data_IF_723544411424
#
_entry.id   IF_723544411424
#
_cell.length_a   1.000
_cell.length_b   1.000
_cell.length_c   1.000
_cell.angle_alpha   90.00
_cell.angle_beta   90.00
_cell.angle_gamma   90.00
#
_symmetry.space_group_name_H-M   'P 1'
#
loop_
_entity.id
_entity.type
_entity.pdbx_description
1 polymer ?
#
# COMPACT_ATOMS: atom_id res chain seq x y z
N UNK A 1 -37.78 13.48 -67.26
CA UNK A 1 -37.92 14.14 -65.63
C UNK A 1 -37.77 13.02 -64.11
N UNK A 2 -38.52 12.34 -64.34
CA UNK A 2 -38.51 11.24 -62.45
C UNK A 2 -36.50 10.57 -62.49
N UNK A 3 -36.11 10.04 -63.86
CA UNK A 3 -35.17 9.32 -63.51
C UNK A 3 -34.04 10.75 -63.11
N UNK A 4 -33.91 11.45 -63.04
CA UNK A 4 -32.93 12.54 -62.93
C UNK A 4 -33.02 12.95 -61.33
N UNK A 5 -34.19 12.95 -60.87
CA UNK A 5 -35.29 13.21 -59.32
C UNK A 5 -34.23 11.91 -58.70
N UNK A 6 -34.65 10.76 -59.11
CA UNK A 6 -33.77 9.89 -58.54
C UNK A 6 -32.44 9.42 -58.04
N UNK A 7 -31.20 10.08 -59.46
CA UNK A 7 -30.17 9.77 -59.01
C UNK A 7 -29.59 11.27 -58.23
N UNK A 8 -30.16 12.30 -58.16
CA UNK A 8 -30.22 13.48 -56.92
C UNK A 8 -30.52 12.73 -55.09
N UNK A 9 -31.57 12.35 -55.38
CA UNK A 9 -31.71 11.51 -53.87
C UNK A 9 -30.74 10.19 -53.57
N UNK A 10 -30.36 9.44 -54.25
CA UNK A 10 -29.18 8.23 -54.03
C UNK A 10 -27.72 8.76 -53.83
N UNK A 11 -27.63 9.96 -54.34
CA UNK A 11 -25.83 10.62 -54.20
C UNK A 11 -26.18 11.67 -52.96
N UNK A 12 -27.55 12.20 -52.57
CA UNK A 12 -27.57 12.73 -51.13
C UNK A 12 -27.54 11.99 -50.07
N UNK A 13 -28.06 10.47 -50.33
CA UNK A 13 -27.77 9.55 -49.36
C UNK A 13 -26.68 9.05 -48.86
N UNK A 14 -25.60 8.94 -49.63
CA UNK A 14 -24.77 8.00 -50.49
C UNK A 14 -23.76 8.89 -49.25
N UNK A 15 -23.64 10.76 -49.98
CA UNK A 15 -22.49 11.24 -48.99
C UNK A 15 -23.67 11.83 -47.52
N UNK A 16 -24.91 11.55 -46.83
CA UNK A 16 -25.06 11.31 -45.61
C UNK A 16 -24.18 10.74 -44.78
N UNK A 17 -24.37 8.79 -45.40
CA UNK A 17 -23.19 7.85 -44.74
C UNK A 17 -21.96 8.31 -44.65
N UNK A 18 -21.85 8.97 -45.42
CA UNK A 18 -19.95 8.96 -45.10
C UNK A 18 -19.99 10.22 -44.08
N UNK A 19 -20.85 10.94 -43.47
CA UNK A 19 -20.52 11.49 -42.82
C UNK A 19 -20.83 11.66 -41.10
N UNK A 20 -21.40 10.53 -41.18
CA UNK A 20 -21.91 9.59 -40.13
C UNK A 20 -20.46 8.97 -39.34
N UNK A 21 -20.06 8.49 -40.42
CA UNK A 21 -18.59 7.32 -40.55
C UNK A 21 -17.36 8.38 -39.61
N UNK A 22 -17.43 9.32 -40.16
CA UNK A 22 -15.83 10.74 -40.08
C UNK A 22 -16.68 10.63 -38.55
N UNK A 23 -17.06 10.69 -37.85
CA UNK A 23 -16.80 11.10 -36.26
C UNK A 23 -16.75 10.04 -35.13
N UNK A 24 -16.69 8.77 -35.43
CA UNK A 24 -16.26 7.38 -34.70
C UNK A 24 -14.98 7.73 -34.48
N UNK A 25 -13.57 8.57 -34.89
CA UNK A 25 -12.33 7.93 -34.83
C UNK A 25 -11.70 8.87 -33.74
N UNK A 26 -12.06 10.11 -33.15
CA UNK A 26 -11.50 10.92 -31.93
C UNK A 26 -11.54 10.31 -30.90
N UNK A 27 -11.60 9.19 -30.59
CA UNK A 27 -11.00 8.52 -29.63
C UNK A 27 -9.81 9.19 -29.05
N UNK A 28 -9.76 10.40 -28.19
CA UNK A 28 -8.92 10.98 -27.56
C UNK A 28 -7.61 9.65 -27.41
N UNK A 29 -6.87 9.35 -27.78
CA UNK A 29 -5.96 8.45 -26.93
C UNK A 29 -5.73 9.27 -25.42
N UNK A 30 -6.25 8.47 -24.26
CA UNK A 30 -5.76 8.94 -23.22
C UNK A 30 -4.28 8.75 -23.23
N UNK A 31 -3.83 9.46 -22.64
CA UNK A 31 -2.25 9.29 -22.61
C UNK A 31 -1.82 8.53 -21.18
N UNK A 32 -1.29 7.32 -21.31
CA UNK A 32 -1.55 6.58 -20.28
C UNK A 32 -0.19 7.16 -19.27
N UNK A 33 -0.83 6.58 -17.81
CA UNK A 33 -0.04 6.99 -17.02
C UNK A 33 1.62 7.09 -17.04
N UNK A 34 1.43 6.04 -16.98
CA UNK A 34 3.29 6.03 -17.50
C UNK A 34 3.87 6.61 -18.59
N UNK A 35 3.43 6.85 -19.84
CA UNK A 35 3.87 7.62 -20.57
C UNK A 35 3.59 9.21 -19.97
N UNK A 36 2.93 9.80 -19.55
CA UNK A 36 2.80 10.87 -18.74
C UNK A 36 3.83 11.21 -17.93
N UNK A 37 4.20 10.17 -16.47
CA UNK A 37 5.51 10.39 -16.04
C UNK A 37 6.80 10.14 -16.81
N UNK A 38 6.92 9.55 -17.52
CA UNK A 38 8.07 9.75 -18.33
C UNK A 38 8.10 10.76 -18.87
N UNK A 39 7.29 11.51 -19.46
CA UNK A 39 7.39 12.91 -19.94
C UNK A 39 7.67 13.88 -19.36
N UNK A 40 6.72 13.73 -18.09
CA UNK A 40 7.30 14.65 -17.24
C UNK A 40 8.61 14.54 -16.26
N UNK A 41 9.25 13.31 -16.27
CA UNK A 41 11.05 12.56 -15.87
C UNK A 41 10.48 12.53 -13.97
N UNK A 42 9.23 12.10 -13.82
CA UNK A 42 9.02 12.08 -12.35
C UNK A 42 8.10 11.50 -12.03
N UNK A 43 7.69 10.45 -11.03
CA UNK A 43 6.64 9.76 -10.84
C UNK A 43 5.85 10.82 -9.54
N UNK A 44 4.39 11.11 -9.06
CA UNK A 44 3.93 11.95 -8.57
C UNK A 44 3.14 10.45 -7.63
N UNK A 45 4.01 10.70 -6.18
CA UNK A 45 3.15 9.30 -4.99
C UNK A 45 2.39 10.11 -4.12
N UNK A 46 1.54 10.01 -4.05
CA UNK A 46 0.56 10.30 -2.57
C UNK A 46 0.80 9.37 -1.71
N UNK A 47 1.25 10.52 -0.50
CA UNK A 47 1.80 9.54 1.43
C UNK A 47 1.16 9.93 1.77
N UNK A 48 1.38 9.31 3.47
CA UNK A 48 0.65 9.87 4.16
C UNK A 48 1.63 11.08 4.72
N UNK A 49 0.93 12.19 5.24
CA UNK A 49 1.66 13.73 5.69
C UNK A 49 2.61 13.10 6.61
N UNK A 50 2.69 12.76 8.11
CA UNK A 50 3.26 11.60 8.72
C UNK A 50 2.62 10.71 9.39
N UNK A 51 3.42 9.51 9.01
CA UNK A 51 3.03 8.12 9.90
C UNK A 51 3.80 7.48 10.05
N UNK A 52 4.32 7.71 11.44
CA UNK A 52 5.76 6.84 11.87
C UNK A 52 5.56 5.14 11.17
N UNK A 53 7.62 4.70 10.31
CA UNK A 53 6.55 3.64 9.66
C UNK A 53 6.77 3.49 8.44
N UNK A 54 5.29 4.57 8.00
CA UNK A 54 5.11 4.23 6.46
C UNK A 54 5.28 5.60 5.43
N UNK A 55 5.38 7.08 6.51
CA UNK A 55 5.43 8.27 5.73
C UNK A 55 6.24 9.03 7.10
N UNK A 56 7.42 9.29 6.81
CA UNK A 56 7.75 9.90 8.18
C UNK A 56 8.82 10.92 7.48
N UNK A 57 9.36 11.93 8.12
CA UNK A 57 10.17 13.05 7.89
C UNK A 57 11.02 13.40 8.63
N UNK A 58 12.50 12.92 8.59
CA UNK A 58 13.56 13.57 9.53
C UNK A 58 13.99 15.15 9.38
N UNK A 59 14.77 16.00 10.59
CA UNK A 59 14.79 17.15 10.67
C UNK A 59 15.63 17.54 9.52
N UNK A 60 16.02 16.92 8.64
CA UNK A 60 16.86 17.27 7.56
C UNK A 60 15.60 17.09 6.36
N UNK A 61 14.51 17.16 6.56
CA UNK A 61 13.62 16.85 4.91
C UNK A 61 13.76 15.38 4.42
N UNK A 62 14.07 14.68 4.91
CA UNK A 62 14.04 13.38 4.34
C UNK A 62 13.06 12.46 4.55
N UNK A 63 12.39 11.67 3.27
CA UNK A 63 11.53 11.03 3.51
C UNK A 63 11.68 9.73 3.37
N UNK A 64 11.33 8.84 4.56
CA UNK A 64 11.45 7.31 4.87
C UNK A 64 10.06 6.71 5.15
N UNK A 65 10.07 5.23 5.40
CA UNK A 65 9.18 4.43 5.85
C UNK A 65 8.31 3.83 4.70
N UNK A 66 7.79 2.39 4.56
CA UNK A 66 7.43 1.56 4.21
C UNK A 66 6.72 2.29 3.11
N UNK A 67 5.42 3.06 2.98
CA UNK A 67 4.97 3.65 1.90
C UNK A 67 6.09 4.44 0.81
N UNK A 68 7.11 5.25 1.60
CA UNK A 68 7.88 5.83 0.74
C UNK A 68 8.78 4.76 0.22
N UNK A 69 9.53 4.35 1.04
CA UNK A 69 10.35 2.84 -0.43
C UNK A 69 9.40 2.34 -1.07
N UNK A 70 8.07 1.75 -1.00
CA UNK A 70 7.41 1.69 -2.09
C UNK A 70 7.46 2.47 -3.77
N UNK A 71 7.46 3.72 -3.17
CA UNK A 71 7.66 4.83 -4.36
C UNK A 71 8.75 4.57 -4.79
N UNK A 72 9.94 4.59 -4.11
CA UNK A 72 11.22 4.75 -4.67
C UNK A 72 11.21 3.36 -5.41
N UNK A 73 10.88 2.31 -5.26
CA UNK A 73 10.74 0.78 -6.14
C UNK A 73 10.32 1.40 -7.21
N UNK A 74 8.84 2.15 -7.05
CA UNK A 74 7.91 2.20 -8.23
C UNK A 74 9.25 3.31 -9.34
N UNK A 75 9.78 4.59 -8.63
CA UNK A 75 10.55 5.12 -9.43
C UNK A 75 12.17 4.33 -10.08
N UNK A 76 12.36 3.65 -9.40
CA UNK A 76 13.26 2.80 -10.00
C UNK A 76 13.05 1.89 -11.29
N UNK A 77 12.12 1.35 -10.97
CA UNK A 77 11.32 0.26 -12.04
C UNK A 77 11.29 1.00 -13.19
N UNK A 78 10.75 2.47 -13.48
CA UNK A 78 9.94 2.99 -14.45
C UNK A 78 11.48 3.43 -14.94
N UNK A 79 12.15 4.53 -14.08
CA UNK A 79 13.70 5.63 -14.50
C UNK A 79 14.99 4.84 -14.08
N UNK A 80 14.70 3.74 -13.15
CA UNK A 80 16.43 3.55 -13.28
C UNK A 80 16.88 4.65 -11.83
N UNK A 81 15.99 5.41 -10.88
CA UNK A 81 16.64 6.10 -10.45
C UNK A 81 15.41 6.06 -8.96
N UNK A 82 15.41 5.92 -8.11
CA UNK A 82 14.94 6.31 -6.43
C UNK A 82 14.71 7.36 -6.43
N UNK A 83 15.55 8.39 -7.22
CA UNK A 83 15.06 10.09 -6.31
C UNK A 83 14.59 10.52 -7.99
N UNK A 84 14.08 9.95 -8.70
CA UNK A 84 13.08 10.49 -9.73
C UNK A 84 11.14 9.99 -9.70
N UNK A 85 11.34 10.41 -7.83
CA UNK A 85 9.82 10.55 -7.43
C UNK A 85 9.53 11.84 -6.47
N UNK A 86 8.53 12.26 -6.92
CA UNK A 86 7.88 13.85 -5.74
C UNK A 86 6.89 13.02 -4.89
N UNK A 87 6.88 13.23 -3.75
CA UNK A 87 6.03 12.85 -2.74
C UNK A 87 4.96 13.78 -2.23
N UNK A 88 3.83 13.67 -2.51
CA UNK A 88 2.71 14.66 -2.08
C UNK A 88 2.08 14.12 -1.02
N UNK A 89 1.98 14.69 0.17
CA UNK A 89 1.66 14.31 1.58
C UNK A 89 0.12 14.61 1.67
N UNK A 90 -0.77 13.48 1.25
CA UNK A 90 -2.43 13.50 1.71
C UNK A 90 -3.15 13.41 2.87
N UNK A 91 -4.08 13.84 3.13
CA UNK A 91 -5.34 13.68 4.12
C UNK A 91 -5.93 12.34 3.94
N UNK A 92 -6.23 12.04 5.26
CA UNK A 92 -7.60 10.80 5.04
C UNK A 92 -8.13 10.78 4.08
N UNK A 93 -9.06 12.23 3.94
CA UNK A 93 -10.05 13.01 3.68
C UNK A 93 -9.90 12.71 2.20
N UNK A 94 -8.59 13.85 1.48
CA UNK A 94 -8.12 13.79 0.48
C UNK A 94 -7.69 13.25 -0.63
N UNK A 95 -7.25 11.93 -0.08
CA UNK A 95 -6.02 11.18 -1.05
C UNK A 95 -7.29 10.40 -2.21
N UNK A 96 -8.20 10.15 -2.00
CA UNK A 96 -9.37 9.48 -3.19
C UNK A 96 -9.11 10.13 -4.31
N UNK A 97 -9.71 11.69 -3.62
CA UNK A 97 -9.81 12.72 -4.88
C UNK A 97 -8.55 13.09 -5.48
N UNK A 98 -7.45 12.59 -4.65
CA UNK A 98 -6.27 13.38 -5.31
C UNK A 98 -5.55 12.27 -6.45
N UNK A 99 -6.03 11.13 -5.89
CA UNK A 99 -5.76 9.57 -7.21
C UNK A 99 -6.86 10.36 -8.41
N UNK A 100 -7.93 9.91 -8.42
CA UNK A 100 -9.19 10.02 -9.22
C UNK A 100 -9.05 11.73 -9.67
N UNK A 101 -8.11 13.03 -9.43
CA UNK A 101 -8.29 14.07 -10.54
C UNK A 101 -7.01 13.85 -10.65
N UNK A 102 -5.81 12.75 -11.01
CA UNK A 102 -4.49 12.56 -11.09
C UNK A 102 -3.49 13.41 -10.45
N UNK A 103 -3.84 14.34 -9.67
CA UNK A 103 -2.82 15.27 -8.83
C UNK A 103 -1.85 13.81 -8.20
N UNK A 104 -1.89 12.93 -8.22
CA UNK A 104 -0.83 11.91 -7.85
C UNK A 104 -1.45 10.58 -9.10
N UNK A 105 -0.17 10.05 -9.36
CA UNK A 105 -0.06 8.62 -10.01
C UNK A 105 -0.30 7.63 -9.34
N UNK A 106 -0.29 7.29 -8.37
CA UNK A 106 -0.32 6.32 -7.17
C UNK A 106 -0.16 6.94 -5.68
N UNK A 107 -1.02 6.33 -4.96
CA UNK A 107 -1.54 6.27 -3.82
C UNK A 107 -0.68 5.29 -3.22
N UNK A 108 -0.15 5.51 -2.56
CA UNK A 108 0.77 4.54 -1.05
C UNK A 108 0.48 5.49 0.20
N UNK A 109 -0.52 5.40 0.75
CA UNK A 109 -0.51 6.01 2.02
C UNK A 109 -1.31 5.21 3.24
N UNK A 110 -0.81 3.90 3.69
CA UNK A 110 -1.33 3.16 4.27
C UNK A 110 -3.08 3.21 4.37
N UNK A 111 -3.56 3.00 3.19
CA UNK A 111 -5.01 2.67 2.40
C UNK A 111 -5.48 1.27 2.65
N UNK A 112 -6.50 1.06 3.46
CA UNK A 112 -7.14 -0.24 3.33
C UNK A 112 -7.94 -0.67 2.28
N UNK A 113 -7.20 -1.36 1.46
CA UNK A 113 -8.31 -2.02 0.45
C UNK A 113 -9.92 -2.71 1.14
N UNK A 114 -10.92 -1.91 0.59
CA UNK A 114 -12.13 -2.08 0.93
C UNK A 114 -12.66 -2.49 -0.48
N UNK A 115 -14.05 -3.11 -0.38
CA UNK A 115 -15.03 -3.25 -1.25
C UNK A 115 -15.30 -1.96 -1.88
N UNK A 116 -15.48 -1.14 -1.34
CA UNK A 116 -16.39 0.31 -2.04
C UNK A 116 -15.08 1.19 -1.99
N UNK A 117 -13.88 1.51 -1.26
CA UNK A 117 -13.33 2.07 -2.10
C UNK A 117 -12.17 1.36 -3.74
N UNK A 118 -12.47 0.10 -3.59
CA UNK A 118 -12.27 -1.02 -4.98
C UNK A 118 -13.13 -0.33 -6.10
N UNK A 119 -14.37 -0.11 -6.02
CA UNK A 119 -15.38 -0.11 -6.85
C UNK A 119 -15.84 1.05 -6.59
N UNK A 120 -16.21 2.06 -5.90
CA UNK A 120 -17.12 3.13 -5.98
C UNK A 120 -16.37 4.84 -6.16
N UNK A 121 -14.82 4.46 -5.89
CA UNK A 121 -13.93 5.89 -5.94
C UNK A 121 -12.77 5.67 -6.73
N UNK A 122 -13.28 5.01 -8.06
CA UNK A 122 -12.27 4.82 -9.13
C UNK A 122 -11.55 4.51 -8.74
N UNK A 123 -10.62 4.29 -7.67
CA UNK A 123 -9.27 3.48 -7.31
C UNK A 123 -9.24 2.02 -7.90
N UNK A 124 -7.82 1.34 -7.82
CA UNK A 124 -7.55 0.17 -7.95
C UNK A 124 -6.56 -0.68 -7.02
N UNK A 125 -7.00 -1.25 -6.29
CA UNK A 125 -5.60 -1.77 -5.39
C UNK A 125 -4.56 -2.70 -6.08
N UNK A 126 -3.78 -2.34 -6.25
CA UNK A 126 -2.65 -3.67 -7.27
C UNK A 126 -2.27 -4.55 -6.09
N UNK A 127 -2.41 -4.43 -5.06
CA UNK A 127 -2.17 -6.04 -3.79
C UNK A 127 -2.12 -5.11 -2.31
N UNK A 128 -1.46 -6.03 -1.42
CA UNK A 128 -1.44 -5.62 -0.04
C UNK A 128 -0.03 -5.33 0.26
N UNK A 129 0.56 -4.08 0.44
CA UNK A 129 1.57 -4.08 1.58
C UNK A 129 1.75 -4.21 2.49
N UNK A 130 0.94 -4.25 3.45
CA UNK A 130 0.92 -4.59 4.56
C UNK A 130 -0.49 -4.71 5.19
N UNK A 131 -0.29 -5.70 6.21
CA UNK A 131 -1.77 -6.02 6.73
C UNK A 131 -1.41 -5.71 8.24
N UNK A 132 -2.40 -5.05 8.27
CA UNK A 132 -2.77 -4.39 9.70
C UNK A 132 -3.61 -4.92 9.96
N UNK A 133 -4.49 -4.34 11.31
CA UNK A 133 -5.11 -4.80 11.76
C UNK A 133 -5.76 -4.10 13.02
N UNK A 134 -7.22 -3.95 13.81
CA UNK A 134 -6.84 -3.50 15.43
C UNK A 134 -6.70 -4.70 16.28
N UNK A 135 -5.93 -4.01 16.89
CA UNK A 135 -5.09 -4.89 18.40
C UNK A 135 -5.39 -3.98 19.48
N UNK A 136 -4.63 -4.93 20.32
CA UNK A 136 -4.81 -4.19 21.86
C UNK A 136 -3.47 -3.93 22.80
N UNK A 137 -3.05 -3.02 23.13
CA UNK A 137 -1.82 -2.18 24.21
C UNK A 137 -2.00 -2.47 25.54
N UNK A 138 -1.84 -3.31 26.04
CA UNK A 138 -1.76 -3.46 27.78
C UNK A 138 -0.24 -3.66 28.22
N UNK A 139 -0.60 -2.97 29.48
CA UNK A 139 0.30 -3.11 30.59
C UNK A 139 1.32 -4.96 30.99
N UNK A 140 2.28 -4.95 30.84
CA UNK A 140 2.76 -6.20 30.99
C UNK A 140 2.49 -6.76 32.71
N UNK A 141 2.07 -5.79 33.76
CA UNK A 141 2.27 -6.18 35.11
C UNK A 141 0.31 -6.42 35.34
N UNK A 142 -0.21 -6.44 34.07
CA UNK A 142 -1.75 -7.17 34.10
C UNK A 142 -1.74 -8.46 33.87
N UNK A 143 -0.65 -9.12 33.70
CA UNK A 143 -0.46 -10.53 33.41
C UNK A 143 -1.25 -11.09 32.30
N UNK A 144 -1.84 -10.13 30.93
CA UNK A 144 -2.81 -10.80 29.84
C UNK A 144 -1.80 -10.93 28.65
N UNK A 145 -1.79 -12.15 28.58
CA UNK A 145 -1.66 -12.79 27.19
C UNK A 145 -2.43 -12.70 25.75
N UNK A 146 -3.24 -13.02 26.05
CA UNK A 146 -4.22 -12.93 24.90
C UNK A 146 -6.00 -12.27 25.28
N UNK A 147 -6.32 -11.51 23.89
CA UNK A 147 -7.16 -10.88 23.74
C UNK A 147 -9.12 -11.08 24.31
N UNK A 148 -8.72 -12.74 24.53
CA UNK A 148 -9.90 -13.55 25.47
C UNK A 148 -9.45 -13.13 26.88
N UNK A 149 -8.70 -13.16 27.33
CA UNK A 149 -8.71 -12.47 28.67
C UNK A 149 -8.65 -11.16 29.07
N UNK A 150 -9.43 -10.49 28.00
CA UNK A 150 -9.92 -9.12 28.40
C UNK A 150 -11.26 -8.86 28.74
N UNK A 151 -11.99 -9.92 28.99
CA UNK A 151 -13.40 -9.86 29.84
C UNK A 151 -13.44 -8.57 31.05
N UNK A 152 -14.83 -7.69 31.28
CA UNK A 152 -14.55 -6.69 31.93
C UNK A 152 -13.45 -5.97 32.12
N UNK A 153 -12.32 -5.44 30.89
CA UNK A 153 -11.70 -4.58 31.15
C UNK A 153 -11.92 -3.11 30.27
N UNK A 154 -11.57 -2.23 30.88
CA UNK A 154 -11.61 -0.90 30.37
C UNK A 154 -10.67 -0.69 29.29
N UNK A 155 -12.04 -0.13 28.30
CA UNK A 155 -10.81 0.01 26.69
C UNK A 155 -10.84 1.26 26.72
N UNK A 156 -9.66 2.40 26.04
CA UNK A 156 -9.76 3.58 25.89
C UNK A 156 -9.58 3.24 23.97
N UNK A 157 -10.72 3.78 23.45
CA UNK A 157 -10.91 3.74 21.96
C UNK A 157 -11.57 5.32 21.74
N UNK A 158 -11.48 5.38 20.57
CA UNK A 158 -11.82 6.34 19.80
C UNK A 158 -13.51 6.21 19.19
N UNK A 159 -14.54 7.36 20.01
CA UNK A 159 -15.78 7.25 19.70
C UNK A 159 -16.10 7.37 18.16
N UNK A 160 -17.47 6.16 17.85
CA UNK A 160 -17.81 6.44 16.13
C UNK A 160 -16.65 6.10 15.40
N UNK A 161 -15.19 5.52 15.62
CA UNK A 161 -14.37 4.94 14.85
C UNK A 161 -14.66 3.53 14.74
N UNK A 162 -14.12 3.05 13.47
CA UNK A 162 -14.14 1.44 13.09
C UNK A 162 -13.21 1.08 14.35
N UNK A 163 -12.44 1.37 14.82
CA UNK A 163 -11.96 0.40 16.44
C UNK A 163 -12.93 0.51 17.23
N UNK A 164 -13.99 1.54 18.09
CA UNK A 164 -15.15 1.10 19.14
C UNK A 164 -15.98 0.31 18.66
N UNK A 165 -16.08 -0.26 16.87
CA UNK A 165 -17.36 -0.89 16.25
C UNK A 165 -16.70 -2.31 16.37
N UNK A 166 -15.27 -2.81 16.06
CA UNK A 166 -14.82 -3.81 16.15
C UNK A 166 -14.36 -4.23 17.52
N UNK A 167 -14.64 -3.31 18.19
CA UNK A 167 -14.37 -3.54 19.61
C UNK A 167 -15.94 -4.23 20.44
N UNK A 168 -17.00 -3.42 19.81
CA UNK A 168 -18.21 -4.05 20.15
C UNK A 168 -18.61 -5.47 19.15
N UNK A 169 -18.21 -5.34 18.36
CA UNK A 169 -18.95 -6.70 17.28
C UNK A 169 -17.47 -7.92 18.06
N UNK A 170 -16.19 -7.95 18.07
CA UNK A 170 -15.67 -8.94 18.83
C UNK A 170 -15.85 -9.23 20.20
N UNK A 171 -16.38 -8.54 20.91
CA UNK A 171 -16.36 -8.52 22.63
C UNK A 171 -17.73 -8.82 22.81
N UNK A 172 -18.76 -8.58 21.59
CA UNK A 172 -20.23 -9.00 21.74
C UNK A 172 -20.01 -10.55 21.18
N UNK A 173 -19.60 -11.06 20.32
CA UNK A 173 -19.36 -12.61 19.80
C UNK A 173 -18.85 -13.41 20.45
N UNK A 174 -17.64 -13.18 21.24
CA UNK A 174 -17.35 -13.81 22.48
C UNK A 174 -18.09 -13.58 24.05
N UNK A 175 -18.96 -13.03 24.08
CA UNK A 175 -19.89 -12.57 25.11
C UNK A 175 -18.84 -12.25 26.23
N UNK A 176 -18.12 -11.43 25.76
CA UNK A 176 -16.92 -10.61 26.78
C UNK A 176 -17.63 -9.76 27.24
N UNK A 177 -17.19 -8.73 28.56
CA UNK A 177 -17.79 -7.70 29.34
C UNK A 177 -16.71 -6.64 28.97
N UNK A 178 -17.37 -5.37 28.64
CA UNK A 178 -15.98 -4.02 28.77
C UNK A 178 -16.94 -3.04 28.84
N UNK A 179 -15.69 -2.09 28.75
CA UNK A 179 -16.41 -0.70 29.41
C UNK A 179 -15.19 0.40 28.31
N UNK A 180 -15.78 1.41 27.78
CA UNK A 180 -15.54 2.26 26.67
C UNK A 180 -15.10 3.08 27.78
N UNK A 181 -13.31 4.12 27.20
CA UNK A 181 -13.12 4.97 28.16
C UNK A 181 -12.65 5.80 26.78
N UNK A 182 -13.89 6.99 26.63
CA UNK A 182 -13.42 7.82 25.12
C UNK A 182 -13.03 8.76 25.26
N UNK A 183 -12.31 9.25 24.11
CA UNK A 183 -11.31 10.65 23.95
C UNK A 183 -11.70 10.98 22.73
N UNK A 184 -11.73 12.32 22.50
CA UNK A 184 -11.87 12.95 21.19
C UNK A 184 -10.80 12.85 20.15
N UNK A 185 -9.46 12.64 20.16
CA UNK A 185 -8.41 12.12 19.48
C UNK A 185 -7.38 11.52 20.06
N UNK A 186 -6.55 10.87 19.29
CA UNK A 186 -5.59 9.72 19.27
C UNK A 186 -4.32 9.98 20.35
N UNK A 187 -4.18 11.19 20.42
CA UNK A 187 -3.10 11.44 21.40
C UNK A 187 -3.62 11.39 23.13
N UNK A 188 -4.81 12.13 23.42
CA UNK A 188 -5.48 11.85 24.27
C UNK A 188 -6.11 10.57 24.78
N UNK A 189 -6.53 9.70 23.99
CA UNK A 189 -6.39 8.45 24.36
C UNK A 189 -5.27 7.64 24.43
N UNK A 190 -3.69 7.76 24.10
CA UNK A 190 -2.85 7.61 24.55
C UNK A 190 -2.13 8.15 25.62
N UNK A 191 -2.58 9.26 25.92
CA UNK A 191 -2.11 9.76 27.54
C UNK A 191 -3.09 9.46 28.90
N UNK A 192 -4.40 9.17 28.37
CA UNK A 192 -5.38 8.43 28.97
C UNK A 192 -5.22 7.13 29.47
N UNK A 193 -4.29 6.44 28.53
CA UNK A 193 -4.19 5.21 28.53
C UNK A 193 -2.66 4.87 29.91
N UNK A 194 -1.90 5.78 29.05
CA UNK A 194 -0.73 6.27 29.96
C UNK A 194 -0.66 6.80 31.70
N UNK A 195 -1.96 7.40 31.63
CA UNK A 195 -2.18 7.92 33.09
C UNK A 195 -2.82 6.92 33.93
N UNK A 196 -3.07 5.62 33.32
CA UNK A 196 -3.65 4.64 34.03
C UNK A 196 -5.56 4.59 34.15
N UNK A 197 -6.33 5.63 33.02
CA UNK A 197 -7.65 6.20 32.75
C UNK A 197 -8.30 4.70 32.20
N UNK A 198 -7.71 3.88 31.36
CA UNK A 198 -8.20 1.92 31.32
C UNK A 198 -6.62 1.52 31.24
N UNK A 199 -7.27 0.27 31.05
CA UNK A 199 -6.37 -0.69 31.34
C UNK A 199 -5.77 -1.61 29.91
N UNK A 200 -6.76 -1.13 28.62
CA UNK A 200 -6.16 -1.27 27.62
C UNK A 200 -6.17 -0.17 26.47
N UNK A 201 -5.55 0.02 25.66
CA UNK A 201 -5.60 0.85 24.27
C UNK A 201 -5.88 -0.02 23.00
N UNK A 202 -6.76 0.36 22.31
CA UNK A 202 -7.27 -0.09 21.20
C UNK A 202 -7.28 0.81 20.25
N UNK A 203 -6.63 0.00 19.02
CA UNK A 203 -6.08 0.67 17.68
C UNK A 203 -5.35 -0.20 16.32
N UNK A 204 -5.14 0.38 15.65
CA UNK A 204 -4.37 -0.35 14.40
C UNK A 204 -3.19 -0.55 14.90
N UNK A 205 -2.45 -2.59 15.19
CA UNK A 205 -1.87 -2.27 15.31
C UNK A 205 -0.21 -1.46 14.95
N UNK A 206 -0.30 -1.04 14.22
CA UNK A 206 0.37 0.10 13.94
C UNK A 206 0.71 1.03 14.33
N UNK A 207 -0.23 1.45 14.97
CA UNK A 207 -0.51 2.88 15.90
C UNK A 207 -0.08 2.67 16.82
N UNK A 208 -0.35 1.39 17.14
CA UNK A 208 -0.06 0.52 18.94
C UNK A 208 1.42 0.78 19.19
N UNK A 209 1.96 0.02 18.27
CA UNK A 209 3.53 0.22 18.06
C UNK A 209 4.01 1.63 18.06
N UNK A 210 3.70 2.85 17.22
CA UNK A 210 3.89 4.00 17.67
C UNK A 210 3.60 4.36 18.81
N UNK A 211 2.14 4.43 19.53
CA UNK A 211 2.03 4.85 20.90
C UNK A 211 3.15 4.26 21.95
N UNK A 212 3.44 2.93 21.67
CA UNK A 212 3.87 2.42 22.64
C UNK A 212 5.61 2.80 22.74
N UNK A 213 5.83 3.15 21.48
CA UNK A 213 7.38 3.63 21.22
C UNK A 213 7.42 5.11 21.94
N UNK A 214 6.56 5.70 22.76
CA UNK A 214 6.48 7.08 23.28
C UNK A 214 6.18 7.37 24.74
N UNK A 215 5.90 5.60 24.81
CA UNK A 215 5.52 5.52 26.19
C UNK A 215 6.66 6.15 26.77
N UNK A 216 6.76 6.12 28.70
CA UNK A 216 7.75 6.19 29.53
C UNK A 216 8.62 5.26 29.54
N UNK A 217 7.84 3.86 30.04
CA UNK A 217 8.84 2.82 29.47
C UNK A 217 8.35 1.70 28.69
N UNK A 218 8.55 1.75 27.34
CA UNK A 218 8.03 0.99 26.28
C UNK A 218 7.74 -0.38 26.67
N UNK A 219 9.07 -0.94 27.11
CA UNK A 219 9.10 -2.52 27.51
C UNK A 219 7.94 -3.12 28.37
N UNK A 220 8.02 -2.15 29.16
CA UNK A 220 5.99 -2.32 30.34
C UNK A 220 5.33 -2.73 29.66
N UNK A 221 4.84 -2.69 27.82
CA UNK A 221 3.85 -2.75 27.48
C UNK A 221 3.79 -3.77 26.21
N UNK A 222 2.74 -4.34 25.98
CA UNK A 222 2.55 -5.40 25.42
C UNK A 222 1.73 -5.27 24.12
N UNK A 223 1.72 -5.44 22.92
CA UNK A 223 0.88 -5.23 21.99
C UNK A 223 0.28 -6.82 21.73
N UNK A 224 -0.88 -7.27 22.48
CA UNK A 224 -1.47 -8.91 22.13
C UNK A 224 -1.82 -8.93 20.55
N UNK A 225 -1.13 -10.45 20.48
CA UNK A 225 -0.82 -11.27 19.30
C UNK A 225 -2.15 -11.10 18.09
N UNK A 226 -2.91 -11.13 19.23
CA UNK A 226 -4.60 -11.50 17.71
C UNK A 226 -4.99 -10.17 17.28
N UNK A 227 -5.41 -9.59 16.22
CA UNK A 227 -6.47 -9.26 16.16
C UNK A 227 -8.09 -9.08 15.70
N UNK A 228 -8.39 -8.52 15.59
CA UNK A 228 -9.81 -8.68 15.67
C UNK A 228 -10.37 -8.25 14.46
N UNK A 229 -9.76 -6.99 13.35
CA UNK A 229 -10.26 -6.82 12.04
C UNK A 229 -9.14 -6.78 11.30
N UNK A 230 -9.78 -6.88 9.83
CA UNK A 230 -8.63 -7.02 8.83
C UNK A 230 -8.76 -5.38 8.37
N UNK A 231 -7.20 -5.09 8.27
CA UNK A 231 -7.03 -3.91 7.32
C UNK A 231 -5.93 -4.27 6.30
N UNK A 232 -5.94 -4.51 5.45
CA UNK A 232 -5.13 -4.70 4.28
C UNK A 232 -5.09 -3.50 3.44
N UNK A 233 -3.63 -2.72 3.77
CA UNK A 233 -3.09 -1.72 3.36
C UNK A 233 -2.46 -2.24 2.01
N UNK A 234 -3.07 -1.15 1.03
CA UNK A 234 -2.39 -1.23 -0.11
C UNK A 234 -1.93 -0.22 -1.26
N UNK A 235 -1.07 -0.20 -2.15
CA UNK A 235 -0.91 1.27 -3.17
C UNK A 235 -1.81 0.43 -3.69
N UNK A 236 -2.96 2.57 -4.60
CA UNK A 236 -3.97 2.18 -5.18
C UNK A 236 -3.65 3.01 -6.91
N UNK A 237 -4.22 2.57 -7.67
CA UNK A 237 -3.84 3.73 -8.61
C UNK A 237 -5.59 3.90 -9.17
N UNK A 238 -5.49 4.73 -10.30
CA UNK A 238 -6.89 4.97 -11.53
C UNK A 238 -7.26 3.85 -11.94
N UNK A 239 -8.52 3.00 -11.98
CA UNK A 239 -9.10 2.12 -12.69
C UNK A 239 -8.87 1.51 -14.14
N UNK A 240 -8.47 3.05 -14.38
CA UNK A 240 -9.10 2.91 -16.53
C UNK A 240 -7.56 2.96 -16.83
N UNK A 241 -6.50 2.71 -16.08
CA UNK A 241 -4.62 2.49 -16.73
C UNK A 241 -4.64 0.59 -16.25
N UNK A 242 -4.57 -0.16 -17.20
CA UNK A 242 -4.46 -1.28 -16.61
C UNK A 242 -2.78 -1.92 -16.76
N UNK A 243 -2.45 -0.61 -17.93
CA UNK A 243 -0.35 -1.13 -17.98
C UNK A 243 -0.11 -0.13 -16.82
N UNK A 244 -0.56 0.69 -16.41
CA UNK A 244 0.04 1.44 -14.71
C UNK A 244 -0.35 0.67 -13.89
N UNK A 245 -1.42 0.26 -13.79
CA UNK A 245 -2.21 -1.11 -12.65
C UNK A 245 -0.83 -2.20 -12.69
N UNK A 246 -0.61 -2.62 -14.05
CA UNK A 246 0.71 -3.97 -14.07
C UNK A 246 1.74 -3.08 -13.53
N UNK A 247 2.32 -2.31 -13.63
CA UNK A 247 3.60 -1.50 -13.15
C UNK A 247 3.79 -1.66 -11.79
N UNK A 248 2.55 -1.13 -10.90
CA UNK A 248 2.66 -0.93 -9.81
C UNK A 248 2.50 -2.30 -8.79
N UNK A 249 1.22 -3.60 -9.40
CA UNK A 249 1.45 -4.86 -8.97
C UNK A 249 2.42 -5.62 -9.31
N UNK A 250 3.24 -5.39 -10.10
CA UNK A 250 4.34 -6.62 -10.62
C UNK A 250 5.52 -5.15 -9.67
N UNK A 251 5.78 -4.59 -9.25
CA UNK A 251 6.79 -3.89 -8.57
C UNK A 251 6.25 -4.30 -7.40
N UNK A 252 5.17 -4.42 -6.49
CA UNK A 252 4.74 -4.74 -5.30
C UNK A 252 5.69 -6.45 -5.21
N UNK A 253 4.96 -7.30 -6.42
CA UNK A 253 5.95 -8.45 -6.36
C UNK A 253 6.95 -8.74 -6.84
N UNK A 254 7.97 -7.81 -7.21
CA UNK A 254 8.79 -8.12 -7.58
C UNK A 254 10.20 -7.73 -6.02
N UNK A 255 9.35 -7.32 -4.80
CA UNK A 255 9.92 -6.75 -3.64
C UNK A 255 9.66 -7.80 -3.23
N UNK A 256 8.40 -8.60 -2.95
CA UNK A 256 8.10 -9.85 -2.15
C UNK A 256 8.64 -11.16 -2.76
N UNK A 257 8.70 -11.26 -4.12
CA UNK A 257 9.76 -12.41 -5.19
C UNK A 257 11.49 -12.20 -4.64
N UNK A 258 11.86 -11.07 -4.67
CA UNK A 258 13.31 -11.07 -3.63
C UNK A 258 13.74 -11.70 -2.57
N UNK A 259 12.58 -11.42 -2.02
CA UNK A 259 12.76 -11.99 -0.34
C UNK A 259 12.45 -13.63 -0.50
N UNK A 260 11.89 -14.56 -1.39
CA UNK A 260 11.52 -15.64 -1.46
C UNK A 260 12.72 -16.32 -2.22
N UNK A 261 13.27 -15.60 -3.22
CA UNK A 261 14.36 -15.97 -3.74
C UNK A 261 15.51 -15.64 -3.23
N UNK A 262 15.84 -15.22 -1.73
CA UNK A 262 17.09 -14.72 -1.14
C UNK A 262 17.40 -13.85 -1.47
N UNK A 263 17.00 -13.11 -2.28
CA UNK A 263 17.67 -12.10 -2.79
C UNK A 263 17.86 -10.66 -1.80
N UNK A 264 18.67 -9.76 -2.05
CA UNK A 264 19.11 -8.74 -0.84
C UNK A 264 19.92 -7.57 -1.99
N UNK A 265 19.81 -6.52 -1.04
CA UNK A 265 20.47 -5.15 -1.66
C UNK A 265 22.21 -5.58 -1.38
N UNK A 266 22.50 -6.29 -0.23
CA UNK A 266 23.72 -6.81 -0.03
C UNK A 266 24.40 -7.87 -1.65
N UNK A 267 23.58 -8.97 -1.54
CA UNK A 267 24.17 -9.88 -2.42
C UNK A 267 23.50 -9.62 -4.07
N UNK A 268 22.73 -9.20 -4.17
CA UNK A 268 21.63 -9.15 -5.69
C UNK A 268 23.10 -8.85 -6.69
N UNK A 269 23.74 -8.31 -6.48
CA UNK A 269 25.34 -8.27 -7.99
C UNK A 269 26.33 -9.42 -7.87
N UNK A 270 26.06 -10.18 -6.70
CA UNK A 270 26.88 -11.68 -6.99
C UNK A 270 25.89 -12.65 -7.62
N UNK A 271 24.42 -12.40 -7.50
CA UNK A 271 23.44 -13.02 -7.99
C UNK A 271 23.63 -13.11 -9.31
N UNK A 272 23.63 -11.91 -9.89
CA UNK A 272 24.06 -12.22 -11.31
C UNK A 272 25.30 -13.44 -12.14
N UNK A 273 25.90 -13.76 -11.48
CA UNK A 273 26.73 -15.06 -12.13
C UNK A 273 25.62 -16.70 -11.29
N UNK A 274 24.75 -16.48 -10.92
CA UNK A 274 23.52 -17.60 -10.30
C UNK A 274 23.15 -18.36 -11.78
N UNK A 275 23.12 -19.78 -11.76
CA UNK A 275 22.53 -20.47 -12.27
C UNK A 275 21.34 -20.83 -12.28
N UNK A 276 21.05 -20.94 -10.90
CA UNK A 276 19.12 -20.57 -10.68
C UNK A 276 17.64 -20.35 -11.79
N UNK A 277 16.78 -20.99 -12.54
CA UNK A 277 16.66 -20.51 -13.69
C UNK A 277 15.50 -19.24 -13.15
N UNK A 278 15.09 -19.05 -12.15
CA UNK A 278 14.24 -18.14 -11.49
C UNK A 278 14.42 -16.84 -10.81
N UNK A 279 15.85 -16.91 -10.39
CA UNK A 279 16.91 -15.74 -10.47
C UNK A 279 17.52 -14.70 -11.60
N UNK A 280 17.95 -15.74 -12.55
CA UNK A 280 18.15 -15.39 -13.73
C UNK A 280 16.93 -14.82 -14.45
N UNK A 281 16.04 -15.17 -14.68
CA UNK A 281 14.63 -14.59 -14.98
C UNK A 281 14.16 -13.28 -14.54
N UNK A 282 14.34 -13.57 -13.12
CA UNK A 282 14.00 -12.07 -11.72
C UNK A 282 14.92 -10.97 -12.10
N UNK A 283 16.34 -11.27 -12.53
CA UNK A 283 17.51 -10.07 -12.96
C UNK A 283 17.44 -9.94 -14.19
N UNK A 284 16.43 -10.35 -15.19
CA UNK A 284 16.95 -10.02 -16.39
C UNK A 284 17.57 -10.49 -17.31
N UNK A 285 18.22 -12.02 -16.52
CA UNK A 285 19.41 -12.13 -17.82
C UNK A 285 19.59 -13.46 -18.81
N UNK A 286 17.70 -13.94 -18.38
CA UNK A 286 17.31 -14.67 -19.24
C UNK A 286 16.09 -14.48 -20.29
N UNK A 287 14.99 -13.75 -19.44
CA UNK A 287 14.08 -13.09 -20.26
C UNK A 287 13.90 -11.34 -19.83
N UNK A 288 13.23 -11.20 -20.76
CA UNK A 288 13.06 -9.62 -20.97
C UNK A 288 11.19 -9.36 -20.08
N UNK A 289 11.29 -9.58 -18.94
CA UNK A 289 9.95 -9.38 -18.46
C UNK A 289 9.41 -8.22 -18.09
N UNK A 290 9.95 -7.34 -18.45
CA UNK A 290 10.09 -5.77 -18.31
C UNK A 290 9.18 -5.34 -19.94
N UNK A 291 9.45 -5.85 -20.53
CA UNK A 291 9.03 -5.23 -22.12
C UNK A 291 7.56 -5.09 -21.99
N UNK A 292 7.10 -6.24 -21.51
CA UNK A 292 5.54 -6.29 -21.71
C UNK A 292 4.68 -5.63 -20.77
N UNK A 293 5.41 -4.49 -19.58
CA UNK A 293 5.49 -3.48 -18.49
C UNK A 293 5.70 -2.56 -19.35
N UNK A 294 6.30 -2.13 -20.33
CA UNK A 294 7.28 -1.02 -21.11
C UNK A 294 8.24 -0.85 -19.89
N UNK A 295 8.92 -1.23 -19.04
CA UNK A 295 10.02 -1.52 -18.25
C UNK A 295 11.37 -1.77 -18.70
N UNK A 296 12.23 -1.11 -18.23
CA UNK A 296 13.55 -1.82 -18.54
C UNK A 296 13.82 -3.30 -18.29
N UNK A 297 14.92 -3.97 -19.28
CA UNK A 297 15.16 -5.35 -18.95
C UNK A 297 15.38 -5.69 -17.26
N UNK A 298 16.30 -5.17 -16.86
CA UNK A 298 16.80 -5.27 -15.31
C UNK A 298 15.98 -4.25 -14.34
N UNK A 299 14.93 -3.95 -14.44
CA UNK A 299 14.14 -3.26 -13.32
C UNK A 299 13.91 -3.87 -12.10
N UNK A 300 13.75 -4.91 -11.85
CA UNK A 300 13.82 -5.58 -10.63
C UNK A 300 15.04 -5.72 -10.57
N UNK A 301 16.40 -6.01 -10.60
CA UNK A 301 17.29 -5.87 -10.30
C UNK A 301 18.12 -5.04 -9.76
N UNK A 302 17.37 -3.59 -10.19
CA UNK A 302 17.44 -1.92 -9.70
C UNK A 302 17.02 -2.10 -8.39
N UNK A 303 15.63 -2.65 -8.20
CA UNK A 303 14.74 -2.34 -7.04
C UNK A 303 15.55 -2.99 -5.63
N UNK A 304 16.01 -4.22 -6.20
CA UNK A 304 16.73 -4.67 -5.00
C UNK A 304 18.18 -4.29 -4.77
N UNK A 305 18.91 -3.88 -5.70
CA UNK A 305 20.18 -3.68 -5.34
C UNK A 305 19.83 -1.99 -4.84
N UNK A 306 19.08 -1.37 -5.07
CA UNK A 306 18.91 -0.21 -4.41
C UNK A 306 18.03 0.11 -3.28
N UNK A 307 16.73 -0.21 -3.25
CA UNK A 307 15.65 -0.35 -2.01
C UNK A 307 15.68 -1.61 -1.32
N UNK A 308 16.11 -2.50 -1.73
CA UNK A 308 15.74 -3.98 -1.33
C UNK A 308 14.64 -5.10 -1.30
N UNK A 309 14.70 -6.22 -0.70
CA UNK A 309 13.61 -6.81 -1.01
C UNK A 309 12.66 -6.38 0.16
N UNK A 310 11.55 -7.20 -0.03
CA UNK A 310 10.14 -6.77 1.00
C UNK A 310 10.69 -7.24 2.42
N UNK A 311 11.23 -7.85 3.19
CA UNK A 311 12.07 -8.24 4.13
C UNK A 311 12.80 -7.33 4.56
N UNK A 312 13.75 -6.42 3.93
CA UNK A 312 14.45 -5.83 4.19
C UNK A 312 13.66 -4.09 4.75
N UNK A 313 13.02 -4.10 3.46
CA UNK A 313 12.32 -2.65 4.06
C UNK A 313 11.76 -2.54 5.12
N UNK A 314 11.00 -3.80 5.44
CA UNK A 314 10.15 -4.04 6.82
C UNK A 314 10.60 -3.81 7.75
N UNK A 315 11.63 -4.10 7.45
CA UNK A 315 12.78 -4.47 9.13
C UNK A 315 13.29 -2.82 9.28
N UNK A 316 13.63 -2.14 8.34
CA UNK A 316 14.37 -0.88 8.50
C UNK A 316 13.48 0.32 8.68
N UNK A 317 11.71 -0.13 8.36
CA UNK A 317 10.62 0.63 8.95
C UNK A 317 10.29 0.84 10.33
N UNK A 318 9.49 -1.18 9.57
CA UNK A 318 8.96 -1.66 11.24
C UNK A 318 9.06 -2.45 11.71
N UNK A 319 10.03 -2.81 11.88
CA UNK A 319 11.15 -4.43 12.11
C UNK A 319 11.80 -4.02 13.19
N UNK A 320 12.58 -5.16 13.00
CA UNK A 320 13.76 -5.16 13.96
C UNK A 320 14.74 -3.99 13.79
N UNK A 321 15.27 -3.48 12.66
CA UNK A 321 16.03 -2.51 12.78
C UNK A 321 15.61 -0.84 12.72
N UNK A 322 13.59 -0.76 13.04
CA UNK A 322 13.07 0.60 13.29
C UNK A 322 13.16 0.75 15.05
N UNK A 323 12.87 1.62 15.72
CA UNK A 323 12.30 1.92 17.04
C UNK A 323 10.84 1.35 17.25
N UNK A 324 10.02 1.02 16.21
CA UNK A 324 8.59 0.37 16.59
C UNK A 324 8.49 -1.06 17.21
N UNK A 325 9.69 -1.82 16.41
CA UNK A 325 9.73 -3.25 16.77
C UNK A 325 8.89 -4.54 16.87
N UNK A 326 8.36 -4.11 15.47
CA UNK A 326 7.21 -4.86 15.27
C UNK A 326 7.42 -6.20 14.84
N UNK A 327 6.81 -7.52 14.84
CA UNK A 327 6.67 -8.70 14.42
C UNK A 327 6.58 -8.73 13.24
N UNK A 328 6.82 -9.79 12.27
CA UNK A 328 6.18 -9.64 10.89
C UNK A 328 4.92 -10.23 10.71
N UNK A 329 4.32 -11.19 11.73
CA UNK A 329 3.16 -11.69 12.13
C UNK A 329 2.63 -11.99 10.44
N UNK A 330 1.48 -12.03 9.95
CA UNK A 330 0.92 -12.01 8.40
C UNK A 330 1.70 -11.01 7.74
N UNK A 331 2.80 -10.16 7.82
CA UNK A 331 3.32 -9.32 6.92
C UNK A 331 4.44 -10.65 6.80
N UNK A 332 4.93 -11.59 7.13
CA UNK A 332 5.67 -12.77 6.60
C UNK A 332 5.44 -13.40 5.61
N UNK A 333 6.45 -14.19 4.92
CA UNK A 333 6.27 -14.67 3.47
C UNK A 333 5.52 -15.81 3.82
N UNK A 334 4.88 -16.66 3.29
CA UNK A 334 3.86 -17.58 3.60
C UNK A 334 4.52 -19.13 3.65
N UNK A 335 5.71 -19.10 3.51
CA UNK A 335 6.80 -20.29 3.72
C UNK A 335 7.51 -20.13 5.19
N UNK A 336 7.06 -18.67 5.70
CA UNK A 336 6.85 -18.70 7.30
C UNK A 336 5.67 -18.47 7.87
N UNK A 337 5.21 -18.73 7.35
CA UNK A 337 3.30 -18.70 8.11
C UNK A 337 2.92 -17.43 7.87
N UNK A 338 3.18 -16.61 6.62
CA UNK A 338 2.44 -15.10 7.06
C UNK A 338 1.07 -15.53 5.44
N UNK A 339 1.38 -13.84 4.94
CA UNK A 339 0.51 -13.92 3.80
C UNK A 339 1.21 -13.17 2.56
N UNK A 340 2.54 -12.99 2.38
CA UNK A 340 3.19 -11.98 1.52
C UNK A 340 3.80 -13.71 0.78
N UNK A 341 3.05 -13.12 -0.52
CA UNK A 341 3.03 -14.39 -1.62
C UNK A 341 3.32 -13.80 -2.81
N UNK A 342 4.47 -13.99 -3.66
CA UNK A 342 5.16 -13.47 -4.73
C UNK A 342 3.77 -14.01 -6.40
N UNK A 343 3.43 -13.34 -7.25
CA UNK A 343 3.48 -14.36 -8.52
C UNK A 343 4.36 -14.54 -9.01
N UNK A 344 4.23 -15.70 -9.59
CA UNK A 344 5.65 -16.40 -10.68
C UNK A 344 5.98 -15.51 -11.52
N UNK A 345 7.13 -15.56 -11.36
CA UNK A 345 8.02 -14.47 -12.87
C UNK A 345 8.33 -15.45 -14.13
N UNK A 346 7.16 -15.62 -14.75
CA UNK A 346 7.62 -16.55 -16.08
C UNK A 346 6.78 -16.43 -17.18
#
# INVERSE_FOLDING_TARGET
>A
MQIFQQLCRLSAAVLALGAIFADATLARAQTSTLDAIRARGSLLCGIGEVQPGFSQVDPAGVRSGLDVDFCKALALAVFGSKDAVKFWPLSPNDRFKALASGDVDVLARGATWTLTRDTELGARFAGVLYYDGQGFLTRRGNAVASVLELSGASICALPGAMGEQGVAEFFGAQRMRYQIVAQDNWDDLVKAYAAGSCTVLTGDISLLAVARSKLKVPNDHIILPELITKEPLGPAVRQDDPQWFAVVRWTLMALIEAEELGLNSENVDSQRAATHPSVRRFLGLEANLGQALGLPRDWAYLIVKHVGNYGEIFDRNLGAKSELKLSRGLNNLWTKGGLMYSMPFR
#
